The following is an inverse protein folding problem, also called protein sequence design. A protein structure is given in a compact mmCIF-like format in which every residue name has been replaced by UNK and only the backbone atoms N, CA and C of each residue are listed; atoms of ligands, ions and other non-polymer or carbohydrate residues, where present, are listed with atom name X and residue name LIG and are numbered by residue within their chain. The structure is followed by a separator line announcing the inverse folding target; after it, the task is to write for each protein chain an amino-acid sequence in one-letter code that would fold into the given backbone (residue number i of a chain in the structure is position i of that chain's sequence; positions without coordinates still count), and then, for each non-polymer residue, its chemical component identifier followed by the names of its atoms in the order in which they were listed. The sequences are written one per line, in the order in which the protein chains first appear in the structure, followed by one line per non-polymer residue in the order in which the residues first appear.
data_IF_630454375429
#
_entry.id   IF_630454375429
#
_cell.length_a   1.000
_cell.length_b   1.000
_cell.length_c   1.000
_cell.angle_alpha   90.00
_cell.angle_beta   90.00
_cell.angle_gamma   90.00
#
_symmetry.space_group_name_H-M   'P 1'
#
loop_
_entity.id
_entity.type
_entity.pdbx_description
1 polymer ?
#
# COMPACT_ATOMS: atom_id res chain seq x y z
N UNK A 1 -21.51 1.56 9.07
CA UNK A 1 -19.84 1.58 8.06
C UNK A 1 -19.27 3.29 8.61
N UNK A 2 -18.00 2.70 8.74
CA UNK A 2 -17.29 4.25 8.72
C UNK A 2 -17.03 4.60 7.47
N UNK A 3 -17.51 6.24 6.74
CA UNK A 3 -16.92 6.63 5.57
C UNK A 3 -15.63 7.05 5.75
N UNK A 4 -14.62 7.01 4.98
CA UNK A 4 -13.34 7.55 5.50
C UNK A 4 -13.82 8.70 4.78
N UNK A 5 -13.73 9.97 5.26
CA UNK A 5 -13.93 11.16 4.26
C UNK A 5 -12.42 11.69 3.79
N UNK A 6 -12.78 12.41 2.24
CA UNK A 6 -11.51 13.09 1.79
C UNK A 6 -10.74 14.03 2.82
N UNK A 7 -9.43 13.87 3.79
CA UNK A 7 -9.30 15.17 4.46
C UNK A 7 -8.65 16.35 3.33
N UNK A 8 -8.85 17.63 3.43
CA UNK A 8 -7.89 18.27 3.03
C UNK A 8 -6.59 18.43 3.59
N UNK A 9 -6.13 19.39 2.43
CA UNK A 9 -4.57 19.31 2.39
C UNK A 9 -3.99 17.65 3.11
N UNK A 10 -4.83 16.48 2.22
CA UNK A 10 -4.19 15.49 2.55
C UNK A 10 -3.58 15.04 1.61
N UNK A 11 -2.57 15.48 0.39
CA UNK A 11 -1.84 15.42 -0.76
C UNK A 11 -2.02 14.00 -1.06
N UNK A 12 -2.25 12.90 -0.38
CA UNK A 12 -1.97 11.30 -0.44
C UNK A 12 -2.50 10.77 -1.77
N UNK A 13 -3.32 11.01 -2.67
CA UNK A 13 -3.74 10.71 -3.36
C UNK A 13 -3.27 11.15 -4.25
N UNK A 14 -2.53 12.01 -4.37
CA UNK A 14 -2.01 12.75 -5.67
C UNK A 14 -0.14 12.76 -5.26
N UNK A 15 -0.06 11.73 -4.71
CA UNK A 15 1.60 11.28 -4.37
C UNK A 15 1.81 9.93 -5.15
N UNK A 16 0.68 9.22 -3.50
CA UNK A 16 0.83 7.68 -3.57
C UNK A 16 0.30 6.76 -4.63
N UNK A 17 -0.47 6.85 -5.12
CA UNK A 17 -0.81 6.21 -6.48
C UNK A 17 0.39 6.26 -7.57
N UNK A 18 0.44 4.83 -8.16
CA UNK A 18 1.00 4.32 -9.14
C UNK A 18 -0.57 4.74 -10.60
N UNK A 19 -0.38 5.41 -11.60
CA UNK A 19 -1.40 5.47 -12.76
C UNK A 19 -0.44 5.61 -13.72
N UNK A 20 -1.03 4.36 -14.70
CA UNK A 20 -0.74 4.51 -16.05
C UNK A 20 -1.48 4.96 -17.05
N UNK A 21 -2.44 5.62 -16.80
CA UNK A 21 -3.67 6.38 -17.63
C UNK A 21 -3.39 7.68 -17.53
N UNK A 22 -3.35 8.13 -18.98
CA UNK A 22 -3.14 9.55 -18.94
C UNK A 22 -4.10 10.81 -18.14
N UNK A 23 -3.18 11.31 -17.50
CA UNK A 23 -4.46 12.69 -16.82
C UNK A 23 -2.97 14.02 -17.01
N UNK A 24 -4.17 14.75 -16.90
CA UNK A 24 -4.20 16.33 -16.76
C UNK A 24 -2.55 16.98 -17.12
N UNK A 25 -1.61 16.89 -17.94
CA UNK A 25 -0.42 17.33 -17.62
C UNK A 25 0.81 16.19 -17.47
N UNK A 26 0.39 14.78 -17.03
CA UNK A 26 0.92 13.50 -17.42
C UNK A 26 0.41 12.90 -18.55
N UNK A 27 0.78 12.67 -19.98
CA UNK A 27 0.16 11.88 -20.93
C UNK A 27 0.46 10.59 -20.24
N UNK A 28 2.16 9.83 -19.64
CA UNK A 28 2.53 8.88 -19.62
C UNK A 28 2.04 8.00 -18.54
N UNK A 29 1.24 8.76 -17.46
CA UNK A 29 0.68 8.67 -16.01
C UNK A 29 1.61 8.99 -15.52
N UNK A 30 1.35 8.69 -14.04
CA UNK A 30 1.68 9.37 -12.83
C UNK A 30 2.89 7.90 -11.80
N UNK A 31 3.87 8.03 -11.88
CA UNK A 31 4.87 6.46 -11.03
C UNK A 31 3.84 7.37 -9.56
N UNK A 32 4.40 5.48 -8.59
CA UNK A 32 3.73 5.75 -7.47
C UNK A 32 5.55 6.62 -6.34
N UNK A 33 4.45 7.79 -6.03
CA UNK A 33 5.37 7.99 -4.69
C UNK A 33 5.90 9.51 -5.30
N UNK A 34 5.83 9.86 -6.42
CA UNK A 34 5.66 11.39 -7.45
C UNK A 34 4.99 11.72 -7.29
N UNK A 35 4.80 13.43 -7.03
CA UNK A 35 3.78 14.22 -6.86
C UNK A 35 3.49 14.57 -8.22
N UNK A 36 1.98 14.52 -8.32
CA UNK A 36 1.20 14.94 -9.42
C UNK A 36 1.09 16.41 -9.58
N UNK A 37 1.42 17.05 -11.03
CA UNK A 37 1.41 18.18 -11.53
C UNK A 37 0.26 19.29 -11.05
N UNK A 38 -1.06 18.44 -10.36
CA UNK A 38 -2.34 19.22 -9.93
C UNK A 38 -2.06 19.47 -8.72
N UNK A 39 -0.64 19.00 -7.65
CA UNK A 39 -0.57 18.85 -6.19
C UNK A 39 -0.58 20.33 -6.05
N UNK A 40 -0.89 21.49 -5.21
CA UNK A 40 -0.64 22.41 -5.06
C UNK A 40 0.15 22.72 -3.52
N UNK A 41 0.86 23.50 -3.25
CA UNK A 41 1.93 23.38 -1.98
C UNK A 41 1.28 23.20 -0.06
N UNK A 42 -0.19 23.66 -0.59
CA UNK A 42 -1.23 23.43 0.44
C UNK A 42 -1.96 22.09 0.52
N UNK A 43 -0.94 21.01 -0.33
CA UNK A 43 -1.06 19.54 -0.48
C UNK A 43 -3.05 19.28 -0.80
N UNK A 44 -3.66 20.42 -1.34
CA UNK A 44 -4.72 20.11 -2.08
C UNK A 44 -4.56 19.99 -3.95
N UNK A 45 -5.38 19.48 -4.03
CA UNK A 45 -5.68 18.88 -5.60
C UNK A 45 -6.39 20.24 -6.24
N UNK A 46 -5.45 20.45 -7.54
CA UNK A 46 -6.36 21.60 -8.46
C UNK A 46 -7.54 21.35 -9.02
N UNK A 47 -7.45 20.34 -8.80
CA UNK A 47 -8.84 19.35 -9.88
C UNK A 47 -9.72 19.39 -9.03
N UNK A 48 -9.88 19.09 -7.74
CA UNK A 48 -10.36 18.28 -6.92
C UNK A 48 -12.25 19.25 -6.83
N UNK A 49 -12.90 18.61 -7.65
CA UNK A 49 -14.56 19.14 -7.31
C UNK A 49 -14.56 19.46 -8.57
N UNK A 50 -13.73 19.46 -10.10
CA UNK A 50 -13.91 19.61 -10.86
C UNK A 50 -13.99 19.06 -12.15
N UNK A 51 -15.08 19.38 -13.49
CA UNK A 51 -15.60 18.31 -14.23
C UNK A 51 -13.81 17.65 -15.15
N UNK A 52 -12.43 18.10 -14.95
CA UNK A 52 -11.53 17.93 -15.67
C UNK A 52 -10.74 17.18 -14.85
N UNK A 53 -11.53 16.31 -13.69
CA UNK A 53 -10.89 15.71 -12.98
C UNK A 53 -10.55 13.90 -13.18
N UNK A 54 -9.72 13.26 -13.37
CA UNK A 54 -10.06 12.64 -14.37
C UNK A 54 -10.48 10.84 -13.48
N UNK A 55 -11.34 10.35 -14.13
CA UNK A 55 -12.14 9.37 -13.40
C UNK A 55 -11.19 8.49 -13.10
N UNK A 56 -10.16 8.06 -12.69
CA UNK A 56 -9.27 7.28 -11.84
C UNK A 56 -9.75 8.05 -10.34
N UNK A 57 -8.80 9.32 -10.57
CA UNK A 57 -8.73 10.25 -9.04
C UNK A 57 -10.04 10.18 -8.30
N UNK A 58 -11.09 10.56 -8.70
CA UNK A 58 -12.70 10.42 -8.95
C UNK A 58 -13.27 9.22 -8.24
N UNK A 59 -12.64 7.89 -8.69
CA UNK A 59 -12.74 6.77 -8.14
C UNK A 59 -12.62 6.10 -6.98
N UNK A 60 -11.01 6.96 -6.66
CA UNK A 60 -10.18 6.83 -5.71
C UNK A 60 -11.16 6.79 -4.26
N UNK A 61 -10.95 5.68 -3.62
CA UNK A 61 -11.83 5.76 -2.46
C UNK A 61 -10.51 6.15 -1.15
N UNK A 62 -11.22 7.81 -0.48
CA UNK A 62 -10.28 7.15 0.66
C UNK A 62 -10.18 6.84 2.05
N UNK A 63 -9.02 6.09 2.33
CA UNK A 63 -8.57 5.20 3.28
C UNK A 63 -8.06 5.30 4.34
N UNK A 64 -8.62 4.97 5.75
CA UNK A 64 -7.59 5.30 6.80
C UNK A 64 -6.21 5.35 6.46
N UNK A 65 -5.43 4.12 6.11
CA UNK A 65 -3.79 4.15 5.72
C UNK A 65 -3.74 5.19 4.57
N UNK A 66 -4.33 5.77 3.62
CA UNK A 66 -3.94 6.55 2.85
C UNK A 66 -4.01 7.82 3.53
N UNK A 67 -5.34 8.10 4.08
CA UNK A 67 -5.10 9.83 4.34
C UNK A 67 -4.79 10.50 6.04
N UNK A 68 -4.86 8.83 6.71
CA UNK A 68 -4.14 9.11 8.28
C UNK A 68 -5.24 10.06 9.06
N UNK A 69 -5.11 9.44 9.93
CA UNK A 69 -5.64 10.93 10.91
C UNK A 69 -4.67 12.61 11.32
N UNK A 70 -3.57 12.42 11.26
CA UNK A 70 -2.65 13.67 11.13
C UNK A 70 -1.16 13.02 11.11
N UNK A 71 -0.58 13.86 11.24
CA UNK A 71 0.88 13.84 10.87
C UNK A 71 1.89 12.93 11.84
N UNK A 72 1.15 13.17 13.80
CA UNK A 72 1.36 12.48 14.80
C UNK A 72 0.93 11.10 14.66
N UNK A 73 -0.25 10.81 13.82
CA UNK A 73 -0.87 9.66 13.74
C UNK A 73 0.04 8.75 12.35
N UNK A 74 0.47 9.05 11.47
CA UNK A 74 1.34 8.41 10.71
C UNK A 74 2.58 8.03 11.55
N UNK A 75 3.55 9.01 12.14
CA UNK A 75 4.52 8.94 12.96
C UNK A 75 4.56 8.10 13.69
N UNK A 76 2.90 7.75 14.78
CA UNK A 76 3.04 6.43 15.69
C UNK A 76 2.39 5.39 14.57
N UNK A 77 2.12 5.57 13.74
CA UNK A 77 1.55 4.19 12.88
C UNK A 77 3.14 3.33 12.35
N UNK A 78 3.72 4.53 11.40
CA UNK A 78 5.53 3.87 11.40
C UNK A 78 6.05 3.23 12.52
N UNK A 79 6.11 4.21 13.71
CA UNK A 79 6.75 3.38 15.20
C UNK A 79 6.32 2.17 15.34
N UNK A 80 4.87 1.88 15.26
CA UNK A 80 4.39 0.54 15.83
C UNK A 80 4.57 -0.56 14.98
N UNK A 81 5.09 -0.04 13.78
CA UNK A 81 5.19 -0.77 12.12
C UNK A 81 6.53 -1.67 12.51
N UNK A 82 7.76 -0.20 12.79
CA UNK A 82 9.08 -0.45 12.82
C UNK A 82 9.26 -1.10 14.64
N UNK A 83 8.42 -1.18 14.93
CA UNK A 83 8.69 -1.99 16.41
C UNK A 83 8.27 -3.31 16.15
N UNK A 84 7.41 -3.91 14.97
CA UNK A 84 6.40 -4.84 15.16
C UNK A 84 7.50 -5.61 13.72
N UNK A 85 7.76 -5.36 13.33
CA UNK A 85 9.19 -6.04 12.12
C UNK A 85 10.72 -5.40 12.53
N UNK A 86 10.74 -5.17 14.06
CA UNK A 86 12.31 -4.93 14.13
C UNK A 86 12.55 -6.09 13.94
N UNK A 87 13.94 -6.45 13.75
CA UNK A 87 14.76 -8.00 13.44
C UNK A 87 15.12 -8.16 15.29
N UNK A 88 14.47 -8.99 16.09
CA UNK A 88 15.05 -9.49 17.31
C UNK A 88 16.41 -9.88 16.56
N UNK A 89 17.15 -9.18 17.37
CA UNK A 89 18.43 -10.07 17.11
C UNK A 89 18.68 -11.47 17.28
N UNK A 90 18.66 -11.97 16.12
CA UNK A 90 18.86 -13.43 15.52
C UNK A 90 18.61 -13.38 13.75
N UNK A 91 19.59 -13.66 13.27
CA UNK A 91 19.96 -14.60 12.13
C UNK A 91 18.51 -14.52 10.97
N UNK A 92 18.04 -13.50 10.20
CA UNK A 92 17.88 -13.87 9.18
C UNK A 92 17.94 -15.33 7.89
N UNK A 93 17.06 -15.82 7.97
CA UNK A 93 17.13 -16.73 6.74
C UNK A 93 18.52 -18.08 6.85
N UNK A 94 18.20 -19.13 7.17
CA UNK A 94 18.84 -20.41 7.42
C UNK A 94 17.61 -21.43 6.97
N UNK A 95 16.97 -21.09 5.81
CA UNK A 95 16.83 -22.85 5.06
C UNK A 95 17.67 -24.09 5.48
N UNK A 96 17.27 -24.23 6.61
CA UNK A 96 17.44 -25.65 7.07
C UNK A 96 17.31 -26.73 5.82
N UNK A 97 17.92 -26.80 4.67
CA UNK A 97 17.61 -28.20 4.28
C UNK A 97 17.75 -29.83 5.16
N UNK A 98 17.73 -30.50 4.74
CA UNK A 98 18.23 -31.98 4.61
C UNK A 98 17.46 -33.15 4.60
N UNK A 99 16.82 -33.60 3.25
CA UNK A 99 17.68 -34.95 2.99
C UNK A 99 16.59 -36.37 4.21
N UNK A 100 16.26 -36.96 3.56
CA UNK A 100 15.92 -38.71 4.10
C UNK A 100 15.03 -39.00 3.09
N UNK A 101 14.91 -39.59 2.42
CA UNK A 101 15.90 -40.90 2.05
C UNK A 101 15.40 -42.21 3.30
N UNK A 102 14.27 -42.75 2.71
CA UNK A 102 13.52 -43.43 3.90
C UNK A 102 12.40 -44.62 2.89
N UNK A 103 12.97 -45.30 2.82
CA UNK A 103 11.95 -46.88 1.93
C UNK A 103 11.14 -47.20 3.46
N UNK A 104 9.74 -46.80 3.34
CA UNK A 104 8.89 -47.30 4.10
C UNK A 104 8.36 -48.62 4.10
N UNK A 105 9.29 -49.76 4.50
CA UNK A 105 8.10 -51.60 4.31
C UNK A 105 6.68 -51.34 5.21
N UNK A 106 5.84 -52.07 4.63
CA UNK A 106 5.09 -52.61 5.69
C UNK A 106 3.80 -51.58 6.19
N UNK A 107 2.67 -52.13 5.67
CA UNK A 107 1.40 -52.25 6.31
C UNK A 107 0.20 -51.98 5.16
N UNK A 108 0.29 -53.13 4.35
CA UNK A 108 -0.96 -53.88 4.83
C UNK A 108 -2.38 -53.62 4.91
N UNK A 109 -3.55 -53.72 4.46
CA UNK A 109 -4.57 -54.30 4.62
C UNK A 109 -5.59 -54.42 3.80
N UNK A 110 -6.32 -54.69 2.26
CA UNK A 110 -7.64 -54.63 2.11
C UNK A 110 -7.02 -55.96 0.85
N UNK A 111 -7.54 -57.22 1.15
CA UNK A 111 -8.30 -58.30 0.63
C UNK A 111 -8.03 -59.25 1.39
N UNK A 112 -9.43 -60.64 1.60
CA UNK A 112 -11.05 -60.18 1.65
C UNK A 112 -11.46 -60.50 2.79
#
# INVERSE_FOLDING_TARGET
MITVDCRPACGACCIAPSITTPIPGLPEGKPAGVPCVQLRPDFSCALFGKPERPAVCASLRPSREMCGAGREHALAHLAALEAATAPDAAPSSASAGVRSGGRHPFAQAILP
#
